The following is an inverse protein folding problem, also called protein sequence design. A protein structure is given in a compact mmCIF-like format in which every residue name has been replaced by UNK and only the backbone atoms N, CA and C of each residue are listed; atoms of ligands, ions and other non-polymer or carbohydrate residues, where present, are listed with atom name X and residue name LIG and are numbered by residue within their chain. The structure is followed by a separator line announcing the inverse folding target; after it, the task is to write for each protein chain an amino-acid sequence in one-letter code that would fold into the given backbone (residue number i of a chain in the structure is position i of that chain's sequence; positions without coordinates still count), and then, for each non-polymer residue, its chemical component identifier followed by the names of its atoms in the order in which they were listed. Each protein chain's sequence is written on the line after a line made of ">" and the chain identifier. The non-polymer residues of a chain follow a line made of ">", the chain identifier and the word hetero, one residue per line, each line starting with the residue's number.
data_IF_571172401789
#
_entry.id   IF_571172401789
#
_cell.length_a   1.000
_cell.length_b   1.000
_cell.length_c   1.000
_cell.angle_alpha   90.00
_cell.angle_beta   90.00
_cell.angle_gamma   90.00
#
_symmetry.space_group_name_H-M   'P 1'
#
loop_
_entity.id
_entity.type
_entity.pdbx_description
1 polymer ?
#
# COMPACT_ATOMS: atom_id res chain seq x y z
N UNK A 1 -44.33 -31.96 -5.68
CA UNK A 1 -43.58 -32.22 -6.48
C UNK A 1 -42.95 -33.41 -5.69
N UNK A 2 -42.71 -34.47 -6.57
CA UNK A 2 -42.20 -35.79 -5.85
C UNK A 2 -40.87 -35.45 -5.28
N UNK A 3 -40.23 -35.90 -3.91
CA UNK A 3 -38.98 -36.16 -3.80
C UNK A 3 -37.74 -36.55 -4.45
N UNK A 4 -38.39 -37.44 -5.36
CA UNK A 4 -37.30 -38.37 -6.03
C UNK A 4 -36.62 -36.42 -7.53
N UNK A 5 -38.24 -35.84 -7.75
CA UNK A 5 -38.02 -34.48 -9.12
C UNK A 5 -37.43 -33.79 -8.40
N UNK A 6 -37.17 -33.15 -7.04
CA UNK A 6 -36.27 -32.34 -6.79
C UNK A 6 -35.22 -32.70 -6.13
N UNK A 7 -34.68 -34.07 -6.18
CA UNK A 7 -33.39 -34.56 -6.39
C UNK A 7 -32.66 -34.33 -7.78
N UNK A 8 -33.50 -34.76 -8.67
CA UNK A 8 -32.99 -34.51 -10.02
C UNK A 8 -32.72 -32.82 -10.14
N UNK A 9 -33.95 -32.35 -10.23
CA UNK A 9 -33.69 -31.21 -10.61
C UNK A 9 -32.63 -30.40 -9.70
N UNK A 10 -32.07 -30.48 -8.37
CA UNK A 10 -31.19 -29.92 -7.69
C UNK A 10 -29.56 -30.60 -8.46
N UNK A 11 -29.71 -31.44 -8.39
CA UNK A 11 -28.77 -32.21 -8.94
C UNK A 11 -28.36 -31.93 -10.53
N UNK A 12 -29.34 -31.24 -11.25
CA UNK A 12 -29.18 -30.36 -12.47
C UNK A 12 -28.50 -29.38 -12.20
N UNK A 13 -29.62 -28.55 -11.11
CA UNK A 13 -28.69 -27.05 -11.18
C UNK A 13 -27.22 -27.02 -10.44
N UNK A 14 -27.01 -28.09 -9.64
CA UNK A 14 -25.62 -28.45 -9.23
C UNK A 14 -24.28 -28.21 -10.44
N UNK A 15 -25.03 -28.95 -11.56
CA UNK A 15 -24.23 -29.62 -12.61
C UNK A 15 -23.80 -28.25 -13.48
N UNK A 16 -24.58 -27.97 -13.74
CA UNK A 16 -24.62 -26.38 -14.90
C UNK A 16 -24.08 -25.55 -13.75
N UNK A 17 -24.22 -25.08 -12.85
CA UNK A 17 -23.47 -24.30 -11.48
C UNK A 17 -21.84 -24.53 -12.11
N UNK A 18 -21.89 -26.24 -11.88
CA UNK A 18 -20.03 -26.19 -11.69
C UNK A 18 -19.69 -26.41 -13.09
N UNK A 19 -20.22 -26.65 -13.99
CA UNK A 19 -19.98 -26.49 -15.65
C UNK A 19 -19.63 -24.64 -15.41
N UNK A 20 -20.14 -23.88 -15.23
CA UNK A 20 -20.55 -22.22 -15.37
C UNK A 20 -19.11 -21.98 -14.38
N UNK A 21 -19.21 -22.13 -13.38
CA UNK A 21 -17.53 -21.92 -12.76
C UNK A 21 -16.50 -22.31 -13.33
N UNK A 22 -16.34 -23.47 -13.94
CA UNK A 22 -15.02 -23.98 -14.49
C UNK A 22 -14.68 -23.06 -15.87
N UNK A 23 -15.52 -22.97 -16.67
CA UNK A 23 -16.09 -22.17 -17.83
C UNK A 23 -15.04 -20.71 -17.50
N UNK A 24 -16.02 -20.19 -16.39
CA UNK A 24 -15.39 -18.67 -15.87
C UNK A 24 -13.51 -18.85 -15.43
N UNK A 25 -13.66 -20.33 -15.24
CA UNK A 25 -12.30 -20.21 -14.20
C UNK A 25 -11.13 -20.37 -15.30
N UNK A 26 -11.57 -20.87 -16.28
CA UNK A 26 -10.75 -21.29 -17.63
C UNK A 26 -10.68 -20.00 -18.02
N UNK A 27 -11.56 -19.22 -18.51
CA UNK A 27 -11.84 -17.65 -19.43
C UNK A 27 -10.80 -17.01 -18.66
N UNK A 28 -11.29 -16.82 -17.11
CA UNK A 28 -10.01 -15.51 -16.49
C UNK A 28 -9.06 -15.96 -16.41
N UNK A 29 -8.62 -16.92 -15.74
CA UNK A 29 -6.93 -17.61 -15.08
C UNK A 29 -6.02 -17.71 -16.44
N UNK A 30 -6.31 -18.91 -17.56
CA UNK A 30 -6.02 -19.03 -18.08
C UNK A 30 -4.98 -17.72 -19.49
N UNK A 31 -5.82 -16.56 -19.96
CA UNK A 31 -5.17 -15.66 -20.70
C UNK A 31 -4.43 -14.81 -19.49
N UNK A 32 -4.94 -14.74 -18.13
CA UNK A 32 -3.57 -14.44 -17.26
C UNK A 32 -2.72 -14.84 -17.04
N UNK A 33 -2.46 -16.08 -17.12
CA UNK A 33 -1.39 -17.19 -16.74
C UNK A 33 -0.50 -17.23 -18.07
N UNK A 34 -1.23 -16.83 -19.50
CA UNK A 34 -0.22 -16.67 -20.46
C UNK A 34 0.51 -15.43 -20.89
N UNK A 35 0.37 -14.44 -19.95
CA UNK A 35 0.44 -13.14 -20.38
C UNK A 35 1.56 -13.35 -19.28
N UNK A 36 1.41 -13.87 -18.53
CA UNK A 36 2.91 -13.81 -17.29
C UNK A 36 3.40 -14.77 -17.68
N UNK A 37 3.37 -15.94 -17.93
CA UNK A 37 4.23 -16.58 -19.10
C UNK A 37 5.23 -16.34 -20.16
N UNK A 38 4.83 -15.26 -20.92
CA UNK A 38 5.33 -14.86 -22.27
C UNK A 38 6.20 -13.66 -21.43
N UNK A 39 5.77 -12.92 -20.33
CA UNK A 39 6.32 -12.18 -19.86
C UNK A 39 7.98 -12.68 -19.06
N UNK A 40 7.69 -13.72 -18.71
CA UNK A 40 8.88 -14.24 -18.07
C UNK A 40 9.89 -15.11 -18.99
N UNK A 41 9.53 -15.67 -20.04
CA UNK A 41 9.97 -16.31 -21.21
C UNK A 41 10.98 -14.89 -21.94
N UNK A 42 10.30 -13.74 -21.91
CA UNK A 42 10.82 -12.97 -22.31
C UNK A 42 11.76 -12.22 -21.29
N UNK A 43 12.35 -12.50 -20.44
CA UNK A 43 12.91 -12.07 -19.27
C UNK A 43 13.76 -13.34 -19.21
N UNK A 44 13.97 -14.31 -20.11
CA UNK A 44 14.64 -15.63 -19.44
C UNK A 44 15.63 -15.54 -21.08
N UNK A 45 15.71 -14.87 -21.41
CA UNK A 45 16.77 -15.07 -23.08
C UNK A 45 18.22 -14.44 -22.31
N UNK A 46 19.36 -15.17 -22.29
CA UNK A 46 20.45 -15.29 -21.57
C UNK A 46 21.47 -14.54 -21.96
N UNK A 47 21.90 -13.71 -21.65
CA UNK A 47 23.16 -12.63 -22.15
C UNK A 47 24.22 -13.21 -21.29
N UNK A 48 25.40 -14.16 -21.79
CA UNK A 48 26.39 -14.79 -21.34
C UNK A 48 27.56 -13.66 -21.09
N UNK A 49 27.77 -13.86 -19.50
CA UNK A 49 29.45 -13.34 -19.48
C UNK A 49 29.79 -14.20 -18.63
N UNK A 50 31.03 -14.54 -18.13
CA UNK A 50 32.09 -15.76 -17.78
C UNK A 50 32.10 -15.07 -16.53
N UNK A 51 32.44 -16.08 -15.66
CA UNK A 51 32.36 -15.79 -14.22
C UNK A 51 33.77 -17.16 -14.37
N UNK A 52 35.18 -16.16 -13.46
CA UNK A 52 36.46 -16.97 -12.81
C UNK A 52 36.10 -16.80 -11.60
N UNK A 53 36.75 -17.75 -10.39
CA UNK A 53 36.57 -18.02 -9.42
C UNK A 53 36.70 -17.21 -8.03
N UNK A 54 36.23 -18.02 -6.98
CA UNK A 54 35.78 -16.93 -5.22
C UNK A 54 36.92 -17.17 -4.29
N UNK A 55 37.25 -17.33 -2.99
CA UNK A 55 35.55 -16.77 -2.39
C UNK A 55 35.92 -15.90 -1.11
N UNK A 56 34.88 -14.97 -0.81
CA UNK A 56 34.57 -14.76 0.87
C UNK A 56 33.31 -14.05 0.94
N UNK A 57 32.74 -14.71 1.96
CA UNK A 57 31.78 -14.25 2.56
C UNK A 57 31.93 -12.66 4.07
N UNK A 58 30.91 -12.18 4.58
CA UNK A 58 29.19 -12.32 4.43
C UNK A 58 28.84 -10.93 3.83
N UNK A 59 27.54 -11.38 3.55
CA UNK A 59 26.51 -10.04 3.15
C UNK A 59 24.98 -10.43 3.78
N UNK A 60 24.79 -9.07 4.67
CA UNK A 60 23.52 -8.99 4.97
C UNK A 60 22.18 -8.89 3.55
N UNK A 61 21.24 -9.52 4.31
CA UNK A 61 20.03 -9.76 3.59
C UNK A 61 19.77 -7.92 2.62
N UNK A 62 19.75 -7.84 0.76
CA UNK A 62 19.72 -7.26 0.31
C UNK A 62 18.53 -6.45 0.70
N UNK A 63 18.45 -4.85 1.09
CA UNK A 63 17.04 -4.23 0.47
C UNK A 63 16.43 -4.53 -0.50
N UNK A 64 15.20 -5.48 -0.03
CA UNK A 64 14.20 -5.50 -1.95
C UNK A 64 14.28 -4.42 -2.79
N UNK A 65 14.92 -4.77 -4.08
CA UNK A 65 14.99 -3.51 -5.19
C UNK A 65 13.35 -3.28 -5.32
N UNK A 66 13.45 -1.69 -4.89
CA UNK A 66 12.09 -1.15 -5.30
C UNK A 66 11.96 -1.13 -6.79
N UNK A 67 11.22 -1.10 -7.62
CA UNK A 67 10.65 -1.45 -9.01
C UNK A 67 10.30 0.02 -9.10
N UNK A 68 10.75 0.76 -10.70
CA UNK A 68 10.43 1.71 -11.20
C UNK A 68 9.77 2.92 -10.64
N UNK A 69 10.70 4.14 -10.96
CA UNK A 69 11.01 5.02 -11.07
C UNK A 69 9.60 6.11 -11.52
N UNK A 70 8.60 6.16 -10.21
CA UNK A 70 8.17 7.34 -10.07
C UNK A 70 8.71 8.02 -8.95
N UNK A 71 9.41 9.21 -9.28
CA UNK A 71 9.50 10.30 -7.88
C UNK A 71 8.56 10.05 -7.27
N UNK A 72 8.57 10.07 -5.99
CA UNK A 72 7.29 9.66 -5.07
C UNK A 72 7.94 10.60 -4.16
N UNK A 73 7.09 11.20 -2.75
CA UNK A 73 7.27 12.19 -1.62
C UNK A 73 6.97 11.22 -0.40
N UNK A 74 8.06 10.15 0.26
CA UNK A 74 7.47 9.81 1.86
C UNK A 74 7.68 10.90 3.10
N UNK A 75 6.74 10.91 3.89
CA UNK A 75 7.36 11.01 5.16
C UNK A 75 6.69 10.50 6.30
N UNK A 76 7.92 9.73 6.64
CA UNK A 76 7.22 9.12 8.25
C UNK A 76 7.17 9.50 9.71
N UNK A 77 6.41 9.16 10.06
CA UNK A 77 5.64 10.11 11.39
C UNK A 77 5.78 8.88 12.63
N UNK A 78 7.10 9.05 12.99
CA UNK A 78 7.22 8.10 14.45
C UNK A 78 6.86 8.57 15.76
N UNK A 79 6.05 7.79 16.19
CA UNK A 79 5.05 8.47 17.36
C UNK A 79 6.18 7.87 18.35
N UNK A 80 6.19 9.05 19.39
CA UNK A 80 7.02 9.11 20.64
C UNK A 80 7.12 7.95 21.78
N UNK A 81 5.91 7.92 21.94
CA UNK A 81 4.57 7.29 22.82
C UNK A 81 3.85 6.11 22.34
N UNK A 82 4.20 5.67 21.40
CA UNK A 82 2.66 4.50 21.08
C UNK A 82 2.17 3.75 22.24
N UNK A 83 1.06 4.44 22.19
CA UNK A 83 -0.17 3.09 22.99
C UNK A 83 -1.34 3.30 22.52
N UNK A 84 -2.24 2.14 23.08
CA UNK A 84 -4.04 2.45 22.78
C UNK A 84 -4.71 3.79 22.93
N UNK A 85 -4.26 4.97 23.68
CA UNK A 85 -4.78 6.14 23.01
C UNK A 85 -4.59 7.10 21.83
N UNK A 86 -2.89 6.48 21.37
CA UNK A 86 -2.82 6.83 20.25
C UNK A 86 -3.54 6.52 18.95
N UNK A 87 -3.71 5.29 19.12
CA UNK A 87 -4.24 4.63 18.25
C UNK A 87 -5.52 5.42 17.91
N UNK A 88 -6.40 5.08 19.04
CA UNK A 88 -7.81 5.79 19.03
C UNK A 88 -7.55 7.31 18.94
N UNK A 89 -6.60 8.40 19.18
CA UNK A 89 -6.48 9.56 18.50
C UNK A 89 -6.14 9.59 16.82
N UNK A 90 -5.02 8.47 16.46
CA UNK A 90 -4.64 8.29 15.45
C UNK A 90 -6.44 7.90 14.26
N UNK A 91 -7.82 6.89 15.05
CA UNK A 91 -8.84 6.74 14.29
C UNK A 91 -9.47 8.38 13.88
N UNK A 92 -9.47 8.79 15.27
CA UNK A 92 -10.11 10.21 15.31
C UNK A 92 -9.91 11.07 14.23
N UNK A 93 -8.22 11.23 13.63
CA UNK A 93 -7.75 12.36 12.96
C UNK A 93 -8.04 11.89 11.52
N UNK A 94 -8.27 10.56 11.62
CA UNK A 94 -8.22 10.04 10.49
C UNK A 94 -9.86 9.69 9.87
N UNK A 95 -10.87 10.13 10.78
CA UNK A 95 -12.26 10.57 10.93
C UNK A 95 -12.14 11.63 9.89
N UNK A 96 -11.79 12.85 10.76
CA UNK A 96 -11.60 14.32 11.05
C UNK A 96 -11.15 14.48 9.44
N UNK A 97 -10.02 13.68 9.00
CA UNK A 97 -9.83 14.22 7.54
C UNK A 97 -10.28 13.23 6.24
N UNK A 98 -11.54 12.80 6.75
CA UNK A 98 -12.15 12.02 5.80
C UNK A 98 -11.50 11.04 5.17
N UNK A 99 -10.67 10.14 5.97
CA UNK A 99 -9.68 9.25 5.40
C UNK A 99 -10.82 7.78 4.59
N UNK A 100 -10.35 7.14 3.92
CA UNK A 100 -10.96 5.65 3.43
C UNK A 100 -10.14 5.11 3.67
N UNK A 101 -10.68 3.80 4.19
CA UNK A 101 -9.39 2.43 3.95
C UNK A 101 -9.22 1.55 3.09
N UNK A 102 -8.50 1.10 2.19
CA UNK A 102 -8.50 0.42 1.54
C UNK A 102 -8.49 -1.02 1.64
N UNK A 103 -9.28 -2.12 2.34
CA UNK A 103 -9.11 -3.38 2.62
C UNK A 103 -8.19 -4.42 1.75
N UNK A 104 -8.07 -3.99 0.69
CA UNK A 104 -6.85 -4.70 -0.13
C UNK A 104 -5.95 -4.80 -0.11
N UNK A 105 -5.15 -3.20 0.04
CA UNK A 105 -3.63 -2.69 0.48
C UNK A 105 -3.97 -2.64 1.97
N UNK A 106 -4.42 -2.86 2.96
CA UNK A 106 -4.63 -2.21 4.24
C UNK A 106 -4.18 -0.85 4.79
N UNK A 107 -4.63 -0.08 3.86
CA UNK A 107 -3.89 1.52 3.84
C UNK A 107 -5.04 2.28 4.18
N UNK A 108 -4.77 3.92 4.36
CA UNK A 108 -5.66 4.87 4.34
C UNK A 108 -5.49 5.88 3.01
N UNK A 109 -6.43 6.27 3.19
CA UNK A 109 -5.86 7.26 1.56
C UNK A 109 -7.27 8.40 1.88
N UNK A 110 -6.61 9.58 2.03
CA UNK A 110 -7.04 10.92 2.09
C UNK A 110 -6.98 11.55 0.54
N UNK A 111 -8.60 12.16 0.50
CA UNK A 111 -8.26 12.27 -0.80
C UNK A 111 -8.01 13.84 -1.23
N UNK A 112 -7.89 14.70 -0.58
CA UNK A 112 -7.27 15.87 -0.19
C UNK A 112 -8.17 17.23 -1.40
N UNK A 113 -7.62 17.68 -1.86
CA UNK A 113 -7.88 18.67 -2.81
C UNK A 113 -7.61 18.20 -5.03
N UNK A 114 -6.65 16.50 -4.68
CA UNK A 114 -7.04 16.50 -5.97
C UNK A 114 -7.40 14.62 -5.46
N UNK A 115 -8.38 14.10 -5.60
CA UNK A 115 -9.09 12.73 -5.65
C UNK A 115 -8.24 11.92 -6.54
N UNK A 116 -7.74 12.25 -7.39
CA UNK A 116 -6.92 11.69 -8.46
C UNK A 116 -5.64 11.21 -8.14
N UNK A 117 -5.46 11.58 -6.78
CA UNK A 117 -3.88 11.74 -6.84
C UNK A 117 -3.82 11.44 -5.33
N UNK A 118 -4.47 10.66 -4.10
CA UNK A 118 -4.81 10.86 -3.00
C UNK A 118 -4.03 10.30 -1.90
N UNK A 119 -3.46 11.40 -0.95
CA UNK A 119 -2.27 10.93 -0.12
C UNK A 119 -2.61 10.00 0.92
N UNK A 120 -1.35 8.93 0.70
CA UNK A 120 -1.91 7.44 1.18
C UNK A 120 -1.09 7.45 2.51
N UNK A 121 -1.97 6.98 4.00
CA UNK A 121 -1.49 6.86 5.21
C UNK A 121 -1.43 4.83 5.05
N UNK A 122 0.09 4.78 5.21
CA UNK A 122 0.62 3.09 5.19
C UNK A 122 0.95 3.61 7.08
N UNK A 123 1.02 2.09 7.48
CA UNK A 123 2.34 2.13 8.48
C UNK A 123 4.03 1.88 8.59
N UNK A 124 4.21 3.31 9.25
CA UNK A 124 5.82 3.57 8.68
C UNK A 124 6.74 1.92 9.34
N UNK A 125 6.40 1.18 9.61
CA UNK A 125 7.26 0.05 9.46
C UNK A 125 6.41 -1.10 8.73
N UNK A 126 7.32 -1.98 8.07
CA UNK A 126 7.23 -3.03 7.35
C UNK A 126 6.14 -4.06 7.78
N UNK A 127 5.21 -4.41 6.86
CA UNK A 127 4.86 -4.40 5.62
C UNK A 127 4.43 -2.99 5.10
N UNK A 128 3.73 -2.03 6.06
CA UNK A 128 3.18 -0.96 5.71
C UNK A 128 2.10 -1.14 6.06
N UNK A 129 0.75 -2.07 6.67
CA UNK A 129 -0.60 -2.18 6.40
C UNK A 129 -0.75 -1.82 7.97
N UNK A 130 -1.96 -0.83 7.70
CA UNK A 130 -2.67 -0.84 9.24
C UNK A 130 -4.01 -1.07 9.25
N UNK A 131 -4.37 -1.53 10.24
CA UNK A 131 -5.49 -2.27 10.40
C UNK A 131 -6.91 -1.49 10.52
N UNK A 132 -7.74 -1.95 10.20
CA UNK A 132 -9.53 -0.91 10.16
C UNK A 132 -9.77 -0.50 11.30
N UNK A 133 -9.16 0.53 11.66
CA UNK A 133 -9.08 1.40 12.96
C UNK A 133 -10.91 1.92 12.82
N UNK A 134 -11.76 2.13 11.61
CA UNK A 134 -13.04 2.45 11.58
C UNK A 134 -14.09 0.99 12.29
N UNK A 135 -13.27 0.30 12.15
CA UNK A 135 -13.96 -0.88 12.48
C UNK A 135 -13.98 -1.36 14.72
N UNK A 136 -13.11 -0.57 14.69
CA UNK A 136 -12.47 -1.41 16.15
C UNK A 136 -11.72 -2.79 15.56
N UNK A 137 -11.27 -3.20 14.88
CA UNK A 137 -10.35 -3.60 14.28
C UNK A 137 -8.99 -3.65 15.11
N UNK A 138 -8.70 -3.38 16.03
CA UNK A 138 -7.37 -3.11 16.44
C UNK A 138 -6.39 -4.48 16.72
N UNK A 139 -4.98 -4.09 15.32
CA UNK A 139 -4.15 -5.39 15.31
C UNK A 139 -3.97 -5.59 16.64
N UNK A 140 -2.94 -6.57 17.09
CA UNK A 140 -2.77 -6.78 18.13
C UNK A 140 -1.51 -6.31 18.83
N UNK A 141 -0.31 -5.94 17.79
CA UNK A 141 0.74 -4.58 17.97
C UNK A 141 0.12 -2.77 18.08
N UNK A 142 0.43 -2.43 18.80
CA UNK A 142 0.06 -0.80 18.64
C UNK A 142 0.96 0.01 17.59
N UNK A 143 -0.20 0.84 16.98
CA UNK A 143 0.71 1.51 15.64
C UNK A 143 1.80 2.47 15.91
N UNK A 144 2.99 1.74 16.49
CA UNK A 144 4.75 2.84 16.20
C UNK A 144 4.39 4.02 15.22
N UNK A 145 4.09 4.46 14.04
CA UNK A 145 4.03 5.32 13.34
C UNK A 145 3.45 4.99 12.15
N UNK A 146 3.32 6.12 11.38
CA UNK A 146 2.45 6.25 10.02
C UNK A 146 3.48 7.12 8.74
N UNK A 147 3.10 6.60 7.68
CA UNK A 147 3.98 7.00 6.75
C UNK A 147 2.50 7.43 5.74
N UNK A 148 3.15 9.08 5.49
CA UNK A 148 2.29 9.43 4.01
C UNK A 148 3.12 9.76 3.17
N UNK A 149 2.60 9.32 2.46
CA UNK A 149 3.03 9.03 0.68
C UNK A 149 2.31 9.58 -0.28
N UNK A 150 2.76 10.56 -1.42
CA UNK A 150 2.22 11.39 -2.13
C UNK A 150 2.83 11.40 -3.58
N UNK A 151 2.17 11.13 -5.01
CA UNK A 151 2.93 11.59 -5.63
C UNK A 151 3.00 13.23 -6.32
N UNK A 152 4.17 13.29 -6.89
CA UNK A 152 4.35 14.81 -7.43
C UNK A 152 3.22 14.76 -8.68
N UNK A 153 2.59 16.19 -8.80
CA UNK A 153 1.71 16.25 -9.92
C UNK A 153 2.63 16.09 -11.25
N UNK A 154 2.25 15.66 -12.43
CA UNK A 154 2.67 15.76 -13.64
C UNK A 154 3.05 17.15 -14.22
N UNK A 155 2.12 18.53 -13.71
CA UNK A 155 2.82 19.55 -13.83
C UNK A 155 2.68 20.22 -12.30
N UNK A 156 3.94 21.32 -12.40
CA UNK A 156 4.03 22.24 -11.32
C UNK A 156 2.98 23.26 -10.94
N UNK A 157 1.96 22.93 -11.64
CA UNK A 157 0.75 24.32 -11.59
C UNK A 157 -0.06 23.46 -10.40
N UNK A 158 -0.04 22.27 -10.19
CA UNK A 158 -1.02 21.62 -9.75
C UNK A 158 -0.99 21.13 -8.30
N UNK A 159 0.03 21.97 -7.76
CA UNK A 159 0.58 21.36 -6.41
C UNK A 159 0.21 21.88 -5.01
N UNK A 160 -0.92 21.95 -4.95
CA UNK A 160 -1.96 22.00 -4.05
C UNK A 160 -1.76 20.76 -3.23
N UNK A 161 -2.09 19.47 -3.81
CA UNK A 161 -2.10 18.18 -2.81
C UNK A 161 -0.09 18.59 -2.01
N UNK A 162 0.32 18.77 -2.65
CA UNK A 162 1.95 19.29 -1.99
C UNK A 162 2.06 19.72 -0.88
N UNK A 163 1.60 20.71 -0.85
CA UNK A 163 1.05 21.57 0.25
C UNK A 163 0.46 21.18 1.29
N UNK A 164 -1.01 20.87 0.95
CA UNK A 164 -1.97 19.80 1.93
C UNK A 164 -0.72 18.55 2.95
N UNK A 165 -0.15 18.00 1.43
CA UNK A 165 0.73 16.61 2.33
C UNK A 165 1.81 17.61 3.26
N UNK A 166 2.18 18.58 3.28
CA UNK A 166 3.20 18.76 4.26
C UNK A 166 2.37 19.69 5.60
N UNK A 167 0.95 19.87 5.48
CA UNK A 167 0.93 20.53 6.39
C UNK A 167 -0.48 19.04 7.01
N UNK A 168 -0.32 17.82 6.28
CA UNK A 168 -1.00 16.82 7.15
C UNK A 168 0.40 16.21 7.92
N UNK A 169 1.28 16.48 7.38
CA UNK A 169 2.59 15.82 8.10
C UNK A 169 3.25 16.73 8.97
N UNK A 170 3.30 18.11 9.29
CA UNK A 170 3.33 18.96 10.34
C UNK A 170 2.13 18.70 11.43
N UNK A 171 0.63 18.53 11.05
CA UNK A 171 -0.34 18.71 11.90
C UNK A 171 -0.44 16.72 12.79
N UNK A 172 -0.17 16.10 12.02
CA UNK A 172 0.02 14.26 12.68
C UNK A 172 1.54 14.87 14.01
N UNK A 173 2.65 15.99 13.17
CA UNK A 173 3.53 15.30 14.08
C UNK A 173 3.37 15.75 15.68
N UNK A 174 2.52 17.75 15.50
CA UNK A 174 1.88 18.14 16.73
C UNK A 174 1.00 17.35 17.22
N UNK A 175 -0.21 16.42 16.64
CA UNK A 175 -1.37 15.72 17.24
C UNK A 175 -0.53 14.58 18.10
N UNK A 176 0.73 13.79 17.32
CA UNK A 176 1.45 12.84 17.95
C UNK A 176 2.35 12.94 18.77
N UNK A 177 2.92 14.21 19.05
CA UNK A 177 3.98 14.52 19.61
C UNK A 177 5.52 13.50 18.69
N UNK A 178 5.64 13.64 17.63
CA UNK A 178 6.25 12.55 17.42
C UNK A 178 7.22 13.21 16.07
N UNK A 179 8.25 12.49 15.67
CA UNK A 179 9.61 13.13 15.25
C UNK A 179 8.84 12.54 13.52
N UNK A 180 9.12 13.45 13.12
CA UNK A 180 8.88 13.51 10.99
C UNK A 180 10.14 13.19 10.33
N UNK A 181 10.25 11.89 10.02
CA UNK A 181 11.79 11.68 9.02
C UNK A 181 11.46 11.50 7.43
N UNK A 182 12.46 12.17 6.76
CA UNK A 182 12.30 11.82 5.35
C UNK A 182 12.60 10.29 4.84
N UNK A 183 12.78 10.31 3.36
CA UNK A 183 13.05 9.11 3.22
C UNK A 183 14.60 8.57 3.24
N UNK A 184 15.40 9.40 3.59
CA UNK A 184 16.61 9.09 4.04
C UNK A 184 16.80 8.75 5.35
N UNK A 185 15.84 8.53 6.39
CA UNK A 185 15.11 8.73 7.89
C UNK A 185 16.25 10.19 8.52
N UNK A 186 16.20 11.03 7.69
CA UNK A 186 16.49 11.91 8.74
C UNK A 186 15.53 13.08 9.23
N UNK A 187 15.88 14.08 10.02
CA UNK A 187 14.36 14.47 10.48
C UNK A 187 14.18 15.77 9.72
N UNK A 188 13.12 15.84 9.53
CA UNK A 188 12.71 16.43 8.31
C UNK A 188 12.62 18.03 8.63
N UNK A 189 13.19 19.13 7.76
CA UNK A 189 14.06 20.23 7.94
C UNK A 189 12.36 21.21 7.38
N UNK A 190 12.70 22.58 7.71
CA UNK A 190 11.93 23.74 6.45
C UNK A 190 12.73 23.42 4.91
N UNK A 191 13.72 23.30 4.99
CA UNK A 191 13.51 23.13 3.54
C UNK A 191 13.37 21.44 2.92
N UNK A 192 13.87 20.53 3.42
CA UNK A 192 12.70 19.22 3.12
C UNK A 192 11.28 19.55 2.79
N UNK A 193 10.45 20.20 3.64
CA UNK A 193 9.22 20.50 3.11
C UNK A 193 9.45 21.79 2.01
N UNK A 194 10.37 22.60 1.84
CA UNK A 194 10.08 23.50 0.32
C UNK A 194 10.58 22.87 -0.78
N UNK A 195 11.43 21.86 -0.65
CA UNK A 195 11.53 20.92 -1.42
C UNK A 195 10.40 19.77 -1.99
N UNK A 196 9.42 19.39 -1.58
CA UNK A 196 8.24 18.66 -1.46
C UNK A 196 7.24 19.75 -2.69
N UNK A 197 7.02 21.21 -2.53
CA UNK A 197 6.13 21.83 -2.74
C UNK A 197 7.08 23.02 -4.10
N UNK A 198 8.58 22.14 -4.10
CA UNK A 198 9.11 23.18 -5.18
C UNK A 198 8.55 22.35 -6.69
#
# INVERSE_FOLDING_TARGET
>A
MDRTTTIILLAFASLILGAMATAIFIYVIVPWQKRRRAAKAKAAAPKAIKVDHPPEQPEPSTPVKRTSNVKQHSLFIIFDQPSKSSDERLTEWLREKNAHYDPLKKIYLIDGEQPANPITIANAFLPGELPDLFRDEYGSETIKGISLIVKPPLRKRRNQQMVIFVELAKEAATLFNANVLDTKHQSATAETYAQIVD
#
